data_IF_574293610905
#
_entry.id   IF_574293610905
#
_cell.length_a   1.000
_cell.length_b   1.000
_cell.length_c   1.000
_cell.angle_alpha   90.00
_cell.angle_beta   90.00
_cell.angle_gamma   90.00
#
_symmetry.space_group_name_H-M   'P 1'
#
loop_
_entity.id
_entity.type
_entity.pdbx_description
1 polymer ?
#
# COMPACT_ATOMS: atom_id res chain seq x y z
N UNK A 1 4.87 20.17 -7.51
CA UNK A 1 4.12 21.82 -7.86
C UNK A 1 4.99 22.32 -7.13
N UNK A 2 5.22 23.54 -7.38
CA UNK A 2 6.15 23.87 -6.15
C UNK A 2 6.01 24.46 -4.81
N UNK A 3 4.50 24.30 -4.94
CA UNK A 3 3.82 25.17 -3.52
C UNK A 3 3.11 24.32 -2.56
N UNK A 4 3.16 22.77 -2.85
CA UNK A 4 2.30 21.73 -2.53
C UNK A 4 2.89 21.34 -1.37
N UNK A 5 2.64 20.99 -0.38
CA UNK A 5 3.43 20.78 1.31
C UNK A 5 3.92 19.43 0.67
N UNK A 6 4.50 18.62 2.04
CA UNK A 6 5.00 17.39 1.75
C UNK A 6 3.76 15.88 1.46
N UNK A 7 3.78 15.45 0.46
CA UNK A 7 3.10 14.70 0.49
C UNK A 7 3.16 13.29 1.58
N UNK A 8 2.35 12.69 2.39
CA UNK A 8 3.31 11.70 2.90
C UNK A 8 2.45 10.49 2.64
N UNK A 9 3.07 9.42 1.59
CA UNK A 9 2.24 7.98 1.56
C UNK A 9 2.23 7.12 2.77
N UNK A 10 3.01 6.84 3.47
CA UNK A 10 3.11 6.15 4.39
C UNK A 10 4.44 6.38 5.28
N UNK A 11 4.06 5.95 6.59
CA UNK A 11 4.88 6.59 7.94
C UNK A 11 4.92 5.45 8.92
N UNK A 12 5.61 5.94 9.90
CA UNK A 12 5.92 5.11 11.47
C UNK A 12 5.85 6.36 11.99
N UNK A 13 5.25 6.50 13.27
CA UNK A 13 5.78 7.00 14.67
C UNK A 13 6.30 6.47 15.34
N UNK A 14 7.03 7.32 16.80
CA UNK A 14 7.57 6.45 17.76
C UNK A 14 7.17 5.51 18.66
N UNK A 15 6.04 5.45 18.60
CA UNK A 15 5.13 4.66 19.38
C UNK A 15 4.95 2.91 17.95
N UNK A 16 5.82 3.23 17.02
CA UNK A 16 5.55 2.01 16.38
C UNK A 16 3.88 1.74 15.36
N UNK A 17 3.33 2.69 15.45
CA UNK A 17 1.85 2.70 15.04
C UNK A 17 2.31 3.01 13.32
N UNK A 18 1.89 2.49 12.10
CA UNK A 18 2.06 2.47 10.93
C UNK A 18 0.74 3.02 10.27
N UNK A 19 1.00 4.17 9.32
CA UNK A 19 0.49 4.74 8.38
C UNK A 19 0.78 3.95 6.97
N UNK A 20 -0.79 4.07 6.03
CA UNK A 20 -0.43 4.61 4.71
C UNK A 20 -1.98 4.87 4.41
N UNK A 21 -1.99 5.94 3.68
CA UNK A 21 -2.85 6.39 2.84
C UNK A 21 -3.01 5.95 1.59
N UNK A 22 -3.73 5.66 1.22
CA UNK A 22 -4.48 4.48 -0.22
C UNK A 22 -4.79 5.53 -0.95
N UNK A 23 -4.95 5.90 -2.25
CA UNK A 23 -5.37 6.46 -3.55
C UNK A 23 -6.70 6.37 -3.85
N UNK A 24 -7.66 6.89 -3.48
CA UNK A 24 -8.92 6.96 -4.40
C UNK A 24 -9.83 5.48 -4.46
N UNK A 25 -10.47 5.44 -3.35
CA UNK A 25 -11.50 4.90 -3.67
C UNK A 25 -12.54 5.38 -4.31
N UNK A 26 -13.72 4.32 -4.68
CA UNK A 26 -14.97 4.67 -5.67
C UNK A 26 -16.28 4.54 -4.35
N UNK A 27 -16.74 5.79 -4.84
CA UNK A 27 -18.03 5.69 -3.46
C UNK A 27 -19.18 6.34 -4.78
N UNK A 28 -20.59 5.64 -5.05
CA UNK A 28 -21.53 5.53 -5.78
C UNK A 28 -22.29 7.00 -5.74
N UNK A 29 -22.45 7.63 -6.45
CA UNK A 29 -23.46 8.65 -6.96
C UNK A 29 -24.30 9.41 -6.51
N UNK A 30 -25.35 8.59 -5.53
CA UNK A 30 -26.75 8.53 -4.71
C UNK A 30 -25.66 8.75 -2.87
N UNK A 31 -24.52 7.97 -2.59
CA UNK A 31 -23.90 8.69 -1.30
C UNK A 31 -23.31 10.17 -1.55
N UNK A 32 -22.42 10.01 -2.54
CA UNK A 32 -22.05 11.40 -2.84
C UNK A 32 -23.00 12.74 -3.34
N UNK A 33 -24.47 12.32 -3.68
CA UNK A 33 -25.36 13.14 -3.56
C UNK A 33 -25.89 13.89 -2.59
N UNK A 34 -26.21 12.63 -1.01
CA UNK A 34 -26.46 12.82 0.31
C UNK A 34 -25.10 13.75 0.73
N UNK A 35 -24.23 13.31 1.02
CA UNK A 35 -22.86 13.67 1.26
C UNK A 35 -21.94 14.12 0.39
N UNK A 36 -21.96 14.75 -0.56
CA UNK A 36 -20.57 15.69 -1.30
C UNK A 36 -19.51 15.88 -0.91
N UNK A 37 -18.50 15.70 -1.75
CA UNK A 37 -17.02 15.48 -1.08
C UNK A 37 -17.05 17.59 -1.07
N UNK A 38 -15.90 17.89 0.03
CA UNK A 38 -15.93 18.86 0.30
C UNK A 38 -14.43 19.91 -0.52
N UNK A 39 -15.26 20.21 -2.03
CA UNK A 39 -13.94 20.95 -2.21
C UNK A 39 -13.29 22.10 -2.06
N UNK A 40 -12.33 22.83 -2.72
CA UNK A 40 -11.65 24.03 -2.35
C UNK A 40 -12.68 25.06 -3.34
N UNK A 41 -13.18 25.73 -2.73
CA UNK A 41 -14.29 27.22 -3.49
C UNK A 41 -13.14 27.83 -3.62
N UNK A 42 -12.36 28.65 -4.52
CA UNK A 42 -11.56 29.76 -4.75
C UNK A 42 -12.19 31.13 -5.07
N UNK A 43 -11.79 32.33 -3.66
CA UNK A 43 -12.15 33.19 -3.59
C UNK A 43 -12.40 33.79 -5.24
N UNK A 44 -14.17 34.77 -5.17
CA UNK A 44 -14.58 34.87 -6.55
C UNK A 44 -14.65 36.56 -5.96
N UNK A 45 -13.09 37.38 -6.77
CA UNK A 45 -13.57 39.12 -6.11
C UNK A 45 -14.42 39.84 -7.22
N UNK A 46 -15.38 38.95 -8.16
CA UNK A 46 -16.50 39.89 -8.59
C UNK A 46 -17.70 39.76 -8.08
N UNK A 47 -17.89 38.52 -7.45
CA UNK A 47 -19.07 38.01 -6.38
C UNK A 47 -18.71 38.43 -4.36
N UNK A 48 -17.94 39.10 -4.58
CA UNK A 48 -17.09 39.25 -3.22
C UNK A 48 -17.70 38.43 -2.12
N UNK A 49 -17.28 37.00 -2.73
CA UNK A 49 -17.06 35.60 -1.81
C UNK A 49 -15.29 34.78 -1.15
N UNK A 50 -15.21 35.14 -0.37
CA UNK A 50 -14.50 34.78 0.13
C UNK A 50 -13.86 33.37 -0.57
N UNK A 51 -12.37 32.40 -0.11
CA UNK A 51 -11.98 31.62 -0.43
C UNK A 51 -12.77 30.81 0.50
N UNK A 52 -13.36 29.21 0.53
CA UNK A 52 -13.87 28.19 0.96
C UNK A 52 -12.61 26.95 0.97
N UNK A 53 -12.17 26.59 1.74
CA UNK A 53 -10.85 25.53 2.53
C UNK A 53 -11.80 24.07 1.74
N UNK A 54 -10.60 23.53 0.83
CA UNK A 54 -11.28 22.30 0.98
C UNK A 54 -11.23 21.35 2.19
N UNK A 55 -12.19 20.05 2.15
CA UNK A 55 -11.58 18.69 3.26
C UNK A 55 -10.22 18.43 3.00
N UNK A 56 -9.96 16.97 3.74
CA UNK A 56 -8.55 16.82 4.16
C UNK A 56 -8.66 15.67 2.85
N UNK A 57 -7.46 15.96 2.45
CA UNK A 57 -6.78 14.79 1.19
C UNK A 57 -6.01 14.15 1.42
N UNK A 58 -5.50 12.71 0.93
CA UNK A 58 -4.58 11.63 0.93
C UNK A 58 -3.04 12.81 1.45
N UNK A 59 -2.64 13.40 0.91
CA UNK A 59 -1.67 13.85 1.25
C UNK A 59 -1.49 14.74 2.83
N UNK A 60 -2.18 15.02 3.35
CA UNK A 60 -2.52 15.65 4.89
C UNK A 60 -2.42 14.37 5.69
N UNK A 61 -3.59 13.52 5.49
CA UNK A 61 -3.94 12.29 6.35
C UNK A 61 -2.93 11.96 7.27
N UNK A 62 -1.88 11.19 6.68
CA UNK A 62 -0.43 10.88 7.86
C UNK A 62 0.15 11.68 8.98
N UNK A 63 -0.08 12.98 8.18
CA UNK A 63 1.03 14.78 8.98
C UNK A 63 -0.02 14.90 9.88
N UNK A 64 -1.99 14.51 9.69
CA UNK A 64 -2.78 14.79 10.84
C UNK A 64 -3.15 13.60 12.16
N UNK A 65 -2.44 12.78 11.73
CA UNK A 65 -2.99 11.29 12.66
C UNK A 65 -1.44 11.31 12.75
N UNK A 66 -0.52 10.95 12.39
CA UNK A 66 0.55 9.92 13.05
C UNK A 66 0.78 10.42 14.15
N UNK A 67 1.33 11.84 13.74
CA UNK A 67 2.11 12.26 15.47
C UNK A 67 1.40 12.15 16.37
N UNK A 68 -0.26 12.07 16.59
CA UNK A 68 -0.60 12.11 17.68
C UNK A 68 -1.50 11.22 18.45
N UNK A 69 -0.92 9.74 18.03
CA UNK A 69 -1.78 8.47 18.17
C UNK A 69 -0.64 7.77 18.88
N UNK A 70 -0.82 6.96 19.58
CA UNK A 70 0.15 5.67 20.43
C UNK A 70 -0.18 4.37 20.07
N UNK A 71 -1.49 4.24 19.36
CA UNK A 71 -2.37 2.93 18.74
C UNK A 71 -2.66 2.92 17.44
N UNK A 72 -2.86 2.13 17.16
CA UNK A 72 -3.79 2.15 15.71
C UNK A 72 -5.41 2.72 15.86
N UNK A 73 -6.08 1.93 17.00
CA UNK A 73 -7.33 2.58 17.33
C UNK A 73 -7.64 3.87 17.74
N UNK A 74 -6.58 4.43 18.54
CA UNK A 74 -6.56 6.01 18.38
C UNK A 74 -6.36 6.22 17.20
N UNK A 75 -5.38 5.96 16.06
CA UNK A 75 -5.19 6.58 14.92
C UNK A 75 -6.86 6.41 13.93
N UNK A 76 -7.60 5.38 13.86
CA UNK A 76 -8.55 5.18 13.39
C UNK A 76 -9.59 6.44 14.12
N UNK A 77 -9.90 6.78 15.26
CA UNK A 77 -10.41 7.31 15.86
C UNK A 77 -9.94 8.87 15.64
N UNK A 78 -9.01 9.19 16.01
CA UNK A 78 -8.54 10.72 15.32
C UNK A 78 -9.08 11.26 14.06
N UNK A 79 -8.36 10.04 12.90
CA UNK A 79 -8.83 10.30 11.68
C UNK A 79 -10.38 10.28 11.43
N UNK A 80 -11.31 9.83 12.25
CA UNK A 80 -12.53 9.91 11.80
C UNK A 80 -13.27 11.31 12.59
N UNK A 81 -13.01 11.79 13.49
CA UNK A 81 -12.81 12.88 14.83
C UNK A 81 -12.74 14.28 13.13
N UNK A 82 -11.44 14.12 12.21
CA UNK A 82 -10.80 14.79 12.02
C UNK A 82 -11.85 14.61 10.14
N UNK A 83 -12.11 13.98 10.29
CA UNK A 83 -13.11 13.37 8.68
C UNK A 83 -14.71 14.17 9.26
N UNK A 84 -15.15 13.74 9.91
CA UNK A 84 -16.54 14.25 10.24
C UNK A 84 -16.61 16.25 10.82
N UNK A 85 -14.93 16.68 11.08
CA UNK A 85 -15.39 18.31 11.24
C UNK A 85 -14.94 19.01 10.11
N UNK A 86 -14.18 17.99 9.40
CA UNK A 86 -13.45 18.87 8.53
C UNK A 86 -14.01 18.59 7.07
N UNK A 87 -14.39 17.62 6.93
CA UNK A 87 -14.52 16.26 5.47
C UNK A 87 -13.13 15.76 4.87
N UNK A 88 -13.50 15.59 3.61
CA UNK A 88 -12.58 15.25 2.69
C UNK A 88 -12.81 15.53 1.24
N UNK A 89 -12.19 16.02 0.00
CA UNK A 89 -12.41 16.28 -0.99
C UNK A 89 -12.10 15.03 -2.45
N UNK A 90 -12.32 14.09 -1.63
CA UNK A 90 -11.54 12.75 -2.25
C UNK A 90 -11.88 11.68 -1.08
N UNK A 91 -12.06 10.75 -2.12
CA UNK A 91 -12.23 9.07 -1.41
C UNK A 91 -11.25 8.59 -1.40
N UNK A 92 -10.82 7.91 0.20
CA UNK A 92 -9.90 7.58 0.35
C UNK A 92 -9.86 5.86 1.08
N UNK A 93 -8.96 5.19 0.79
CA UNK A 93 -9.00 4.02 2.17
C UNK A 93 -7.64 4.24 2.83
N UNK A 94 -7.41 3.90 4.04
CA UNK A 94 -6.23 4.29 4.99
C UNK A 94 -6.33 2.96 5.99
N UNK A 95 -4.92 2.49 5.71
CA UNK A 95 -4.51 1.93 6.78
C UNK A 95 -3.69 2.19 8.00
N UNK A 96 -4.17 1.36 9.04
CA UNK A 96 -3.93 1.93 10.17
C UNK A 96 -3.12 0.69 10.89
N UNK A 97 -2.11 0.69 11.72
CA UNK A 97 -1.70 -0.62 12.27
C UNK A 97 -0.42 0.00 13.25
N UNK A 98 -0.29 -0.66 14.68
CA UNK A 98 0.39 -1.42 15.36
C UNK A 98 0.68 -2.79 16.09
N UNK A 99 1.42 -2.77 16.74
CA UNK A 99 2.06 -4.19 17.08
C UNK A 99 0.63 -5.21 17.35
N UNK A 100 -0.61 -4.97 17.71
CA UNK A 100 -1.81 -5.57 18.19
C UNK A 100 -2.47 -5.88 17.28
N UNK A 101 -3.15 -4.64 16.35
CA UNK A 101 -4.24 -4.67 15.47
C UNK A 101 -3.88 -3.88 13.84
N UNK A 102 -4.46 -4.36 12.93
CA UNK A 102 -4.34 -3.61 11.87
C UNK A 102 -6.08 -3.31 11.51
N UNK A 103 -6.03 -1.74 11.28
CA UNK A 103 -7.11 -1.07 10.99
C UNK A 103 -7.27 -0.51 9.03
N UNK A 104 -8.55 -1.17 8.43
CA UNK A 104 -8.41 -0.38 7.56
C UNK A 104 -9.46 0.70 7.38
N UNK A 105 -9.67 1.62 7.10
CA UNK A 105 -10.33 3.25 6.76
C UNK A 105 -11.29 3.24 5.72
N UNK A 106 -12.34 3.03 5.51
CA UNK A 106 -12.93 3.87 4.04
C UNK A 106 -13.63 4.71 4.38
N UNK A 107 -13.63 6.23 3.34
CA UNK A 107 -14.25 7.24 3.74
C UNK A 107 -15.37 6.39 3.07
N UNK A 108 -16.71 7.50 3.31
CA UNK A 108 -18.07 7.23 2.57
C UNK A 108 -18.93 8.50 2.17
N UNK A 109 -18.72 8.93 0.96
CA UNK A 109 -18.51 10.56 0.59
C UNK A 109 -17.96 11.72 1.40
N UNK A 110 -18.43 13.24 1.66
CA UNK A 110 -17.44 14.05 2.12
C UNK A 110 -17.30 13.89 4.04
N UNK A 111 -17.82 13.32 4.69
CA UNK A 111 -17.93 13.51 5.89
C UNK A 111 -18.06 12.31 6.72
N UNK A 112 -19.14 10.99 6.08
CA UNK A 112 -18.95 10.03 6.49
C UNK A 112 -18.04 9.02 6.06
N UNK A 113 -17.58 8.04 7.27
CA UNK A 113 -16.67 6.68 7.41
C UNK A 113 -16.60 5.56 7.85
N UNK A 114 -16.34 4.52 7.46
CA UNK A 114 -16.11 3.31 8.67
C UNK A 114 -14.86 2.71 8.83
N UNK A 115 -15.00 2.00 9.57
CA UNK A 115 -13.56 1.00 9.73
C UNK A 115 -13.42 -0.29 10.12
N UNK A 116 -12.89 -1.15 10.30
CA UNK A 116 -12.73 -2.67 10.02
C UNK A 116 -11.46 -3.29 10.30
N UNK A 117 -11.08 -3.81 11.38
CA UNK A 117 -10.01 -4.60 12.30
C UNK A 117 -9.76 -5.80 11.13
N UNK A 118 -8.56 -6.06 10.91
CA UNK A 118 -8.36 -7.23 10.10
C UNK A 118 -8.05 -8.06 11.09
N UNK A 119 -8.96 -9.42 10.87
CA UNK A 119 -8.53 -10.59 11.77
C UNK A 119 -7.62 -10.75 11.67
N UNK A 120 -6.85 -11.38 12.48
CA UNK A 120 -5.27 -11.38 13.07
C UNK A 120 -4.83 -12.74 12.43
N UNK A 121 -5.94 -13.53 11.25
CA UNK A 121 -5.37 -14.81 10.94
C UNK A 121 -5.45 -14.51 9.50
N UNK A 122 -6.10 -13.19 9.22
CA UNK A 122 -6.20 -12.54 7.80
C UNK A 122 -5.38 -11.87 7.24
N UNK A 123 -5.45 -12.04 5.57
CA UNK A 123 -4.93 -10.96 4.93
C UNK A 123 -6.03 -10.04 4.48
N UNK A 124 -6.09 -9.33 3.81
CA UNK A 124 -7.19 -8.39 3.32
C UNK A 124 -6.45 -7.52 1.41
N UNK A 125 -7.39 -7.71 0.69
CA UNK A 125 -7.18 -7.31 -0.31
C UNK A 125 -7.52 -5.94 -0.75
N UNK A 126 -7.22 -4.47 -1.29
CA UNK A 126 -7.68 -3.48 -0.73
C UNK A 126 -7.47 -2.74 -2.21
N UNK A 127 -7.83 -2.59 -3.65
CA UNK A 127 -8.16 -2.36 -4.96
C UNK A 127 -8.45 -0.74 -4.70
N UNK A 128 -8.42 -0.30 -5.67
CA UNK A 128 -9.44 1.36 -5.67
C UNK A 128 -10.82 1.57 -5.79
N UNK A 129 -11.63 0.59 -4.93
CA UNK A 129 -12.72 0.41 -4.73
C UNK A 129 -12.94 -0.03 -3.22
N UNK A 130 -14.21 0.45 -2.88
CA UNK A 130 -14.76 0.12 -1.07
C UNK A 130 -14.78 -1.27 -1.57
N UNK A 131 -13.68 -2.18 0.02
CA UNK A 131 -13.41 -3.16 0.08
C UNK A 131 -14.37 -3.76 0.97
N UNK A 132 -14.71 -3.51 2.09
CA UNK A 132 -15.19 -4.02 3.32
C UNK A 132 -16.85 -4.73 2.71
N UNK A 133 -16.87 -6.14 3.12
CA UNK A 133 -17.90 -6.31 2.66
C UNK A 133 -19.05 -6.74 3.89
N UNK A 134 -18.66 -6.69 4.87
CA UNK A 134 -19.40 -7.30 6.10
C UNK A 134 -19.13 -6.04 7.18
N UNK A 135 -19.95 -5.65 8.10
CA UNK A 135 -20.13 -4.03 8.82
C UNK A 135 -21.39 -4.33 9.89
N UNK A 136 -20.95 -4.52 11.26
CA UNK A 136 -21.39 -5.12 12.35
C UNK A 136 -21.95 -3.90 13.24
N UNK A 137 -22.99 -2.76 12.93
CA UNK A 137 -23.61 -1.58 13.86
C UNK A 137 -23.48 -1.96 15.74
N UNK A 138 -23.75 -3.16 15.79
CA UNK A 138 -23.87 -3.30 17.40
C UNK A 138 -22.50 -3.24 17.45
N UNK A 139 -21.23 -3.81 17.11
CA UNK A 139 -20.24 -3.73 17.81
C UNK A 139 -19.50 -2.26 17.56
N UNK A 140 -19.86 -1.39 16.18
CA UNK A 140 -19.38 -0.07 16.46
C UNK A 140 -20.07 0.73 16.93
N UNK A 141 -21.18 1.06 17.53
CA UNK A 141 -21.45 1.64 18.28
C UNK A 141 -21.67 1.23 19.82
N UNK A 142 -21.38 -0.27 20.17
CA UNK A 142 -21.22 -1.19 21.29
C UNK A 142 -19.51 -0.98 21.41
N UNK A 143 -18.92 -1.75 21.26
CA UNK A 143 -17.24 -2.06 22.20
C UNK A 143 -16.36 -1.66 21.52
N UNK A 144 -16.69 -1.86 20.49
CA UNK A 144 -15.95 -1.16 18.91
C UNK A 144 -14.44 -2.11 18.77
N UNK A 145 -15.14 -3.43 19.19
CA UNK A 145 -14.22 -4.42 18.83
C UNK A 145 -13.11 -4.68 17.26
N UNK A 146 -14.31 -4.83 16.43
CA UNK A 146 -13.58 -5.29 14.89
C UNK A 146 -14.29 -4.04 14.09
N UNK A 147 -15.43 -3.08 14.72
CA UNK A 147 -15.94 -2.34 13.53
C UNK A 147 -16.21 -0.62 14.70
N UNK A 148 -15.50 0.57 13.55
CA UNK A 148 -16.41 1.82 13.69
C UNK A 148 -16.68 2.58 12.74
N UNK A 149 -17.14 3.68 13.11
CA UNK A 149 -17.79 4.58 11.75
C UNK A 149 -18.29 5.84 12.32
N UNK A 150 -18.56 7.09 11.57
CA UNK A 150 -18.95 8.38 12.02
C UNK A 150 -20.23 8.10 12.79
N UNK A 151 -20.60 9.00 14.09
CA UNK A 151 -21.72 8.99 14.72
C UNK A 151 -22.91 8.40 14.37
N UNK A 152 -23.15 9.36 12.96
CA UNK A 152 -24.74 9.28 12.81
C UNK A 152 -24.84 8.17 11.05
N UNK A 153 -23.64 7.23 10.59
CA UNK A 153 -23.51 6.60 9.49
C UNK A 153 -24.72 6.06 9.62
N UNK A 154 -25.77 5.69 10.53
CA UNK A 154 -27.29 4.22 10.02
C UNK A 154 -28.07 5.34 10.27
N UNK A 155 -28.45 6.30 10.65
CA UNK A 155 -29.29 7.36 10.47
C UNK A 155 -28.89 8.10 9.23
N UNK A 156 -28.11 8.54 8.64
CA UNK A 156 -27.30 8.72 7.19
C UNK A 156 -28.19 7.53 6.19
N UNK A 157 -27.63 6.40 6.24
CA UNK A 157 -28.05 5.60 5.40
C UNK A 157 -29.66 5.70 5.38
N UNK A 158 -30.51 5.74 6.57
CA UNK A 158 -31.63 5.10 6.53
C UNK A 158 -32.25 6.85 6.17
N UNK A 159 -32.14 7.88 6.10
CA UNK A 159 -32.78 9.34 5.91
C UNK A 159 -32.75 9.34 4.63
N UNK A 160 -30.99 8.55 3.66
CA UNK A 160 -31.15 8.83 2.21
C UNK A 160 -31.50 7.83 1.62
N UNK A 161 -32.02 6.18 2.01
CA UNK A 161 -32.40 5.48 1.83
C UNK A 161 -31.54 4.81 1.14
N UNK A 162 -30.11 4.81 1.28
CA UNK A 162 -28.88 4.32 0.49
C UNK A 162 -29.41 2.55 0.86
N UNK A 163 -29.26 2.24 2.00
CA UNK A 163 -30.05 0.52 2.01
C UNK A 163 -30.58 0.13 1.13
N UNK A 164 -30.84 0.39 0.11
CA UNK A 164 -31.64 -0.17 -1.35
C UNK A 164 -30.78 -0.18 -2.64
N UNK A 165 -29.63 -1.27 -2.40
CA UNK A 165 -28.94 -1.22 -4.19
C UNK A 165 -29.56 -1.41 -4.75
N UNK A 166 -29.47 -0.61 -5.88
CA UNK A 166 -30.11 -0.46 -7.39
C UNK A 166 -29.15 -1.52 -8.07
N UNK A 167 -28.76 -2.73 -7.81
CA UNK A 167 -28.31 -3.15 -8.84
C UNK A 167 -29.10 -3.88 -9.14
N UNK A 168 -29.19 -4.21 -10.83
CA UNK A 168 -29.87 -5.11 -11.57
C UNK A 168 -28.56 -6.41 -11.26
N UNK A 169 -29.20 -7.37 -10.48
CA UNK A 169 -28.89 -8.73 -10.43
C UNK A 169 -28.84 -9.26 -11.75
N UNK A 170 -27.64 -10.02 -12.30
CA UNK A 170 -27.78 -10.46 -14.26
C UNK A 170 -28.68 -11.31 -14.00
N UNK A 171 -29.53 -10.91 -14.50
CA UNK A 171 -31.27 -12.26 -14.78
C UNK A 171 -32.22 -11.95 -14.20
N UNK A 172 -32.31 -11.58 -12.94
CA UNK A 172 -33.47 -11.24 -12.33
C UNK A 172 -33.65 -9.74 -11.55
N UNK A 173 -34.35 -9.32 -11.67
CA UNK A 173 -35.03 -7.84 -10.70
C UNK A 173 -34.03 -7.57 -9.82
N UNK A 174 -34.20 -5.65 -9.58
CA UNK A 174 -33.35 -5.48 -8.55
C UNK A 174 -33.04 -6.16 -7.29
N UNK A 175 -32.01 -6.47 -6.85
CA UNK A 175 -31.70 -7.02 -5.69
C UNK A 175 -31.81 -6.48 -4.36
N UNK A 176 -32.41 -6.76 -3.63
CA UNK A 176 -32.69 -5.79 -2.37
C UNK A 176 -30.84 -6.17 -1.83
N UNK A 177 -30.54 -4.81 -1.48
CA UNK A 177 -29.87 -4.76 -0.53
C UNK A 177 -29.51 -5.41 0.58
N UNK A 178 -28.78 -6.56 1.00
CA UNK A 178 -29.30 -7.26 2.63
C UNK A 178 -28.85 -5.75 3.33
N UNK A 179 -29.59 -5.18 4.00
CA UNK A 179 -29.69 -4.34 4.96
C UNK A 179 -30.49 -5.03 6.11
N UNK A 180 -29.83 -5.82 6.78
CA UNK A 180 -30.10 -6.49 8.25
C UNK A 180 -30.08 -5.51 8.92
N UNK A 181 -30.90 -5.77 10.15
CA UNK A 181 -31.50 -4.45 11.19
C UNK A 181 -30.14 -3.72 11.86
N UNK A 182 -28.96 -5.09 12.32
CA UNK A 182 -27.59 -4.64 12.48
C UNK A 182 -26.36 -4.79 11.74
N UNK A 183 -26.35 -5.07 10.57
CA UNK A 183 -25.48 -5.62 9.69
C UNK A 183 -25.86 -4.65 8.53
N UNK A 184 -24.72 -4.50 7.18
CA UNK A 184 -24.56 -4.31 6.08
C UNK A 184 -23.54 -4.35 5.45
N UNK A 185 -23.32 -4.84 4.06
CA UNK A 185 -22.59 -4.82 3.36
C UNK A 185 -22.23 -3.45 2.84
N UNK A 186 -21.33 -3.07 2.93
CA UNK A 186 -20.58 -1.52 2.90
C UNK A 186 -20.60 -1.46 1.39
N UNK A 187 -19.63 -2.24 0.88
CA UNK A 187 -19.26 -2.42 -0.90
C UNK A 187 -20.62 -2.37 -1.69
N UNK A 188 -21.39 -2.93 -1.34
CA UNK A 188 -22.98 -2.96 -1.86
C UNK A 188 -23.78 -1.71 -1.76
N UNK A 189 -23.67 -1.13 -0.33
CA UNK A 189 -24.36 -0.32 -0.15
C UNK A 189 -23.75 1.24 -0.90
N UNK A 190 -22.34 1.80 -0.49
CA UNK A 190 -21.97 2.51 -1.22
C UNK A 190 -21.10 1.92 -1.72
N UNK A 191 -20.01 1.05 -2.85
CA UNK A 191 -19.27 1.34 -3.61
C UNK A 191 -20.18 1.41 -4.82
N UNK A 192 -19.43 0.73 -5.73
CA UNK A 192 -18.70 0.88 -7.00
C UNK A 192 -19.53 -0.51 -7.46
N UNK A 193 -19.84 -0.13 -8.89
CA UNK A 193 -19.89 -2.06 -9.52
C UNK A 193 -19.80 -1.43 -11.15
N UNK A 194 -18.58 -1.05 -11.90
CA UNK A 194 -18.83 -0.23 -13.02
C UNK A 194 -17.82 -1.35 -14.09
N UNK A 195 -17.45 -1.35 -15.44
CA UNK A 195 -16.73 -1.22 -16.29
C UNK A 195 -15.28 -1.16 -15.59
N UNK A 196 -15.33 0.04 -15.25
CA UNK A 196 -14.04 0.58 -15.06
C UNK A 196 -13.50 -0.12 -13.78
N UNK A 197 -14.07 -0.33 -12.69
CA UNK A 197 -13.83 -1.49 -11.60
C UNK A 197 -13.40 -3.11 -11.87
N UNK A 198 -14.04 -3.59 -13.01
CA UNK A 198 -13.80 -4.79 -13.42
C UNK A 198 -12.93 -5.11 -14.34
N UNK A 199 -12.12 -3.73 -14.66
CA UNK A 199 -10.84 -3.53 -15.46
C UNK A 199 -9.65 -3.51 -14.93
N UNK A 200 -9.89 -2.37 -13.80
CA UNK A 200 -9.07 -1.62 -12.79
C UNK A 200 -8.83 -2.57 -11.33
N UNK A 201 -9.99 -2.77 -10.65
CA UNK A 201 -10.01 -2.81 -9.10
C UNK A 201 -10.29 -4.55 -9.17
N UNK A 202 -11.09 -5.62 -9.62
CA UNK A 202 -11.56 -6.75 -9.44
C UNK A 202 -10.53 -7.75 -9.68
N UNK A 203 -9.80 -7.20 -11.16
CA UNK A 203 -9.13 -8.31 -11.38
C UNK A 203 -7.33 -8.40 -10.06
N UNK A 204 -7.25 -7.31 -9.90
CA UNK A 204 -6.09 -7.03 -8.97
C UNK A 204 -6.15 -7.76 -7.47
N UNK A 205 -7.55 -7.76 -6.93
CA UNK A 205 -8.23 -8.38 -5.92
C UNK A 205 -7.92 -9.92 -6.62
N UNK A 206 -8.77 -10.45 -6.88
CA UNK A 206 -8.81 -11.72 -7.52
C UNK A 206 -7.84 -12.41 -7.38
N UNK A 207 -6.62 -11.91 -8.14
CA UNK A 207 -5.03 -12.46 -8.65
C UNK A 207 -4.57 -12.04 -7.24
N UNK A 208 -4.87 -11.35 -6.80
CA UNK A 208 -3.90 -11.97 -4.91
C UNK A 208 -4.49 -12.78 -4.21
N UNK A 209 -5.92 -13.38 -4.18
CA UNK A 209 -6.21 -14.17 -3.18
C UNK A 209 -6.34 -15.47 -4.05
N UNK A 210 -5.83 -16.03 -5.15
CA UNK A 210 -5.64 -17.04 -6.47
C UNK A 210 -4.29 -16.99 -5.88
N UNK A 211 -3.30 -16.48 -5.90
CA UNK A 211 -1.87 -16.52 -5.33
C UNK A 211 -1.86 -17.04 -3.86
N UNK A 212 -2.97 -16.63 -2.78
CA UNK A 212 -2.95 -16.93 -1.19
C UNK A 212 -3.71 -17.60 -0.83
N UNK A 213 -4.08 -18.23 -1.89
CA UNK A 213 -5.04 -19.65 -1.94
C UNK A 213 -5.58 -20.46 -3.13
N UNK A 214 -4.43 -21.00 -3.07
CA UNK A 214 -4.08 -21.60 -4.76
C UNK A 214 -4.82 -23.05 -4.54
N UNK A 215 -5.05 -23.01 -4.02
CA UNK A 215 -6.24 -24.60 -3.61
C UNK A 215 -7.23 -24.46 -4.08
N UNK A 216 -7.69 -23.61 -4.66
CA UNK A 216 -8.93 -23.22 -4.93
C UNK A 216 -9.02 -23.24 -6.36
N UNK A 217 -10.66 -23.21 -6.65
CA UNK A 217 -10.50 -23.28 -8.20
C UNK A 217 -10.88 -21.82 -8.69
N UNK A 218 -9.93 -21.60 -9.23
CA UNK A 218 -9.39 -19.32 -9.65
C UNK A 218 -9.52 -20.02 -11.48
N UNK A 219 -9.12 -20.79 -12.16
CA UNK A 219 -9.21 -20.75 -13.56
C UNK A 219 -9.95 -21.47 -14.33
N UNK A 220 -11.11 -22.57 -13.89
CA UNK A 220 -11.99 -23.41 -14.56
C UNK A 220 -13.21 -22.46 -15.15
N UNK A 221 -13.96 -22.65 -16.08
CA UNK A 221 -15.30 -21.75 -16.27
C UNK A 221 -16.20 -21.82 -15.26
N UNK A 222 -16.20 -23.25 -14.23
CA UNK A 222 -16.86 -23.24 -12.94
C UNK A 222 -16.27 -22.45 -11.75
N UNK A 223 -15.02 -21.73 -11.82
CA UNK A 223 -14.73 -21.11 -11.01
C UNK A 223 -15.54 -19.97 -10.20
N UNK A 224 -15.55 -20.18 -8.94
CA UNK A 224 -16.60 -19.23 -8.42
C UNK A 224 -16.66 -17.69 -8.11
N UNK A 225 -15.25 -17.56 -8.19
CA UNK A 225 -14.26 -16.12 -8.43
C UNK A 225 -13.89 -16.14 -9.61
N UNK A 226 -14.10 -14.69 -10.84
CA UNK A 226 -13.50 -14.67 -12.05
C UNK A 226 -12.58 -13.33 -11.71
N UNK A 227 -11.94 -12.94 -12.28
CA UNK A 227 -11.27 -11.34 -12.14
C UNK A 227 -11.87 -10.34 -12.06
N UNK A 228 -13.60 -10.39 -13.05
CA UNK A 228 -14.29 -9.75 -12.61
C UNK A 228 -15.36 -9.28 -12.10
N UNK A 229 -15.51 -10.86 -10.48
CA UNK A 229 -16.51 -10.71 -9.31
C UNK A 229 -16.34 -9.72 -8.45
N UNK A 230 -17.69 -9.39 -8.26
CA UNK A 230 -17.61 -8.09 -6.94
C UNK A 230 -18.33 -8.58 -6.05
N UNK A 231 -17.98 -9.69 -5.80
CA UNK A 231 -17.87 -10.69 -4.12
C UNK A 231 -17.04 -11.67 -3.59
N UNK A 232 -15.85 -11.00 -4.55
CA UNK A 232 -14.55 -11.44 -3.57
C UNK A 232 -14.59 -11.39 -2.53
N UNK A 233 -14.39 -11.69 -1.39
CA UNK A 233 -14.29 -11.18 -0.07
C UNK A 233 -13.32 -10.29 0.66
N UNK A 234 -13.38 -9.60 1.27
CA UNK A 234 -12.96 -8.59 1.40
C UNK A 234 -11.13 -9.30 2.00
N UNK A 235 -11.37 -9.78 3.05
CA UNK A 235 -10.18 -10.68 3.84
C UNK A 235 -10.63 -12.56 3.79
N UNK A 236 -9.32 -12.95 3.67
CA UNK A 236 -9.31 -14.38 3.74
C UNK A 236 -8.10 -14.54 5.24
N UNK A 237 -8.38 -16.33 5.39
CA UNK A 237 -7.12 -16.91 5.85
C UNK A 237 -6.27 -17.23 4.43
N UNK A 238 -5.00 -17.07 4.38
CA UNK A 238 -4.37 -17.69 3.15
C UNK A 238 -3.92 -19.09 3.17
N UNK A 239 -3.68 -20.19 2.81
CA UNK A 239 -3.26 -21.16 2.68
C UNK A 239 -2.17 -21.44 3.37
N UNK A 240 -1.00 -20.86 3.23
CA UNK A 240 0.27 -20.81 4.01
C UNK A 240 0.46 -19.22 4.58
N UNK A 241 1.45 -19.10 5.58
CA UNK A 241 1.47 -17.87 6.10
C UNK A 241 2.09 -17.29 5.16
N UNK A 242 1.97 -16.02 4.82
CA UNK A 242 2.34 -14.72 3.70
C UNK A 242 3.60 -14.45 4.49
N UNK A 243 4.77 -14.44 3.58
CA UNK A 243 6.10 -13.81 3.72
C UNK A 243 6.18 -12.40 3.25
N UNK A 244 7.40 -11.50 3.58
CA UNK A 244 7.48 -10.39 3.15
C UNK A 244 7.46 -10.63 1.51
N UNK A 245 8.40 -11.72 0.92
CA UNK A 245 8.97 -12.06 -0.50
C UNK A 245 6.77 -12.40 -1.05
N UNK A 246 6.02 -12.84 -0.40
CA UNK A 246 4.82 -12.61 -1.01
C UNK A 246 3.99 -11.95 -1.22
N UNK A 247 3.92 -10.56 -0.63
CA UNK A 247 3.91 -9.62 -0.70
C UNK A 247 4.75 -8.41 -1.08
N UNK A 248 5.82 -8.16 -1.32
CA UNK A 248 7.02 -8.19 -2.46
C UNK A 248 6.34 -8.21 -3.96
N UNK A 249 6.49 -9.36 -4.37
CA UNK A 249 5.60 -10.07 -5.39
C UNK A 249 4.55 -9.59 -5.66
N UNK A 250 2.94 -9.58 -4.83
CA UNK A 250 2.17 -9.01 -5.02
C UNK A 250 1.77 -7.86 -5.84
N UNK A 251 2.66 -7.23 -4.71
CA UNK A 251 2.47 -5.44 -4.90
C UNK A 251 2.79 -5.38 -6.13
N UNK A 252 4.60 -6.37 -6.72
CA UNK A 252 5.16 -5.95 -8.30
C UNK A 252 4.40 -6.86 -9.06
N UNK A 253 3.31 -7.39 -9.28
CA UNK A 253 2.50 -8.79 -10.28
C UNK A 253 1.88 -7.80 -11.57
N UNK A 254 2.34 -8.47 -12.43
CA UNK A 254 2.11 -8.21 -13.49
C UNK A 254 0.86 -9.41 -14.18
N UNK A 255 0.14 -9.99 -12.84
CA UNK A 255 -0.85 -11.16 -13.51
C UNK A 255 -0.31 -12.64 -13.90
N UNK A 256 1.22 -12.93 -13.69
CA UNK A 256 2.32 -13.77 -13.84
C UNK A 256 1.59 -14.98 -13.79
N UNK A 257 1.62 -16.11 -14.85
CA UNK A 257 0.86 -17.42 -14.92
C UNK A 257 -0.36 -17.44 -15.53
N UNK A 258 -0.92 -15.76 -15.67
CA UNK A 258 -2.71 -16.25 -16.77
C UNK A 258 -2.49 -15.72 -17.89
N UNK A 259 -3.38 -15.76 -18.26
CA UNK A 259 -3.81 -14.98 -19.98
C UNK A 259 -3.53 -13.59 -19.92
N UNK A 260 -3.65 -12.83 -18.66
CA UNK A 260 -3.76 -11.48 -18.44
C UNK A 260 -2.10 -11.05 -18.61
N UNK A 261 -1.50 -11.80 -18.58
CA UNK A 261 0.52 -11.11 -18.25
C UNK A 261 0.43 -10.67 -19.41
N UNK A 262 1.02 -9.69 -19.45
CA UNK A 262 1.46 -8.21 -20.53
C UNK A 262 2.96 -8.91 -21.10
N UNK A 263 3.51 -9.72 -20.07
CA UNK A 263 4.51 -10.56 -20.92
C UNK A 263 4.60 -12.03 -21.03
N UNK A 264 3.46 -12.61 -20.61
CA UNK A 264 3.02 -13.97 -20.58
C UNK A 264 2.77 -14.28 -22.13
N UNK A 265 3.11 -15.89 -22.38
CA UNK A 265 2.92 -16.21 -23.34
C UNK A 265 1.63 -17.10 -23.62
N UNK A 266 0.80 -17.03 -22.71
CA UNK A 266 -0.37 -17.64 -22.91
C UNK A 266 -1.17 -16.48 -22.47
N UNK A 267 -2.64 -17.06 -23.69
CA UNK A 267 -3.57 -15.81 -24.14
C UNK A 267 -3.44 -15.07 -25.22
N UNK A 268 -4.35 -13.81 -25.48
CA UNK A 268 -4.55 -13.22 -27.03
C UNK A 268 -3.45 -12.22 -26.54
N UNK A 269 -3.16 -11.19 -27.52
CA UNK A 269 -2.93 -9.79 -27.47
C UNK A 269 -4.03 -8.99 -27.17
N UNK A 270 -5.51 -9.09 -26.78
CA UNK A 270 -5.96 -8.45 -26.03
C UNK A 270 -6.38 -9.20 -24.99
N UNK A 271 -6.10 -10.06 -24.55
CA UNK A 271 -6.47 -10.86 -22.88
C UNK A 271 -5.32 -10.42 -22.53
N UNK A 272 -3.67 -10.23 -22.99
CA UNK A 272 -2.79 -9.98 -22.41
C UNK A 272 -2.73 -8.26 -21.58
N UNK A 273 -3.56 -7.27 -22.42
CA UNK A 273 -3.64 -6.10 -21.71
C UNK A 273 -5.45 -5.93 -21.35
N UNK A 274 -6.09 -6.90 -20.94
CA UNK A 274 -7.03 -6.32 -20.38
C UNK A 274 -7.69 -5.31 -19.39
N UNK A 275 -6.00 -5.93 -18.49
CA UNK A 275 -6.94 -5.64 -16.85
C UNK A 275 -5.61 -4.93 -16.37
N UNK A 276 -5.47 -3.86 -15.90
CA UNK A 276 -4.60 -3.50 -15.37
C UNK A 276 -3.49 -3.73 -14.05
N UNK A 277 -2.47 -4.04 -14.79
CA UNK A 277 -1.95 -4.82 -13.27
C UNK A 277 -1.22 -4.08 -12.00
N UNK A 278 -0.83 -4.92 -11.32
CA UNK A 278 -1.14 -4.39 -9.61
C UNK A 278 0.55 -4.13 -9.83
N UNK A 279 1.74 -4.22 -9.98
CA UNK A 279 2.93 -3.71 -10.59
C UNK A 279 2.81 -3.01 -11.69
N UNK A 280 1.80 -1.86 -11.73
CA UNK A 280 1.88 -0.64 -12.95
C UNK A 280 3.19 -0.03 -13.00
N UNK A 281 3.32 0.04 -14.41
CA UNK A 281 4.96 1.33 -14.95
C UNK A 281 4.58 2.55 -14.26
N UNK A 282 3.56 2.89 -13.76
CA UNK A 282 3.64 4.49 -13.08
C UNK A 282 3.70 4.32 -11.65
N UNK A 283 3.77 3.03 -11.07
CA UNK A 283 4.34 2.78 -9.66
C UNK A 283 5.55 3.89 -9.17
N UNK A 284 5.18 5.02 -8.40
CA UNK A 284 6.08 5.71 -7.88
C UNK A 284 7.32 5.54 -6.64
N UNK A 285 6.48 4.73 -6.02
CA UNK A 285 6.83 3.95 -4.45
C UNK A 285 5.83 2.77 -4.23
N UNK A 286 6.76 1.85 -3.28
CA UNK A 286 5.88 0.80 -2.70
C UNK A 286 6.49 0.80 -1.70
N UNK A 287 5.48 0.20 -0.60
CA UNK A 287 6.11 -0.29 1.10
C UNK A 287 5.25 -1.25 1.48
N UNK A 288 6.13 -1.73 1.92
CA UNK A 288 5.48 -2.82 3.46
C UNK A 288 5.99 -2.37 4.58
N UNK A 289 5.08 -2.03 5.15
CA UNK A 289 5.51 -1.99 6.65
C UNK A 289 5.44 -3.35 7.63
N UNK A 290 6.78 -3.57 8.08
CA UNK A 290 6.61 -4.50 9.08
C UNK A 290 6.75 -4.08 10.09
N UNK A 291 5.97 -4.71 11.21
CA UNK A 291 5.75 -4.32 12.92
C UNK A 291 6.39 -5.75 13.71
N UNK A 292 6.76 -5.50 13.86
CA UNK A 292 7.56 -7.44 14.50
C UNK A 292 7.77 -7.25 16.35
N UNK A 293 6.60 -7.45 16.54
CA UNK A 293 6.26 -7.79 18.18
C UNK A 293 7.38 -8.57 19.07
N UNK A 294 8.33 -9.45 18.34
CA UNK A 294 9.31 -9.95 18.81
C UNK A 294 10.71 -9.58 19.33
N UNK A 295 11.43 -7.80 18.89
CA UNK A 295 12.01 -7.37 18.81
C UNK A 295 11.83 -5.93 20.13
N UNK A 296 12.52 -5.44 20.48
CA UNK A 296 12.18 -4.40 21.47
C UNK A 296 11.70 -3.20 20.60
N UNK A 297 11.01 -2.52 20.96
CA UNK A 297 10.28 -1.53 20.18
C UNK A 297 11.35 -0.27 19.81
N UNK A 298 12.91 -0.19 19.89
CA UNK A 298 12.92 0.67 19.63
C UNK A 298 13.78 0.18 17.96
N UNK A 299 13.64 -0.67 17.58
CA UNK A 299 14.09 -1.76 16.40
C UNK A 299 12.98 -2.36 15.81
N UNK A 300 11.71 -2.33 16.24
CA UNK A 300 10.39 -2.86 16.15
C UNK A 300 9.69 -3.10 14.16
N UNK A 301 10.09 -1.69 13.97
CA UNK A 301 9.34 -1.32 12.52
C UNK A 301 10.08 -1.20 11.75
N UNK A 302 10.40 -2.03 10.65
CA UNK A 302 10.75 -2.05 9.85
C UNK A 302 9.92 -1.41 8.35
N UNK A 303 10.86 -0.68 7.39
CA UNK A 303 10.00 -0.61 6.35
C UNK A 303 10.46 -0.39 5.15
N UNK A 304 9.60 -1.96 4.28
CA UNK A 304 10.58 -2.37 3.09
C UNK A 304 10.04 -1.91 1.77
N UNK A 305 11.13 -0.99 1.17
CA UNK A 305 10.77 0.32 0.12
C UNK A 305 11.18 0.00 -1.31
N UNK A 306 9.81 0.13 -2.04
CA UNK A 306 10.97 0.14 -3.32
C UNK A 306 10.62 1.54 -4.42
N UNK A 307 11.20 1.75 -4.77
CA UNK A 307 11.13 3.33 -5.52
C UNK A 307 11.12 2.96 -7.08
N UNK A 308 10.05 3.20 -7.87
CA UNK A 308 10.24 2.98 -9.71
C UNK A 308 9.14 1.97 -9.33
N UNK A 309 8.72 1.65 -10.75
CA UNK A 309 8.27 0.26 -11.44
C UNK A 309 7.99 -1.00 -10.96
N UNK A 310 7.19 -1.53 -9.98
CA UNK A 310 7.54 -3.10 -9.21
C UNK A 310 7.96 -4.13 -10.06
N UNK A 311 7.79 -4.44 -11.29
CA UNK A 311 8.27 -5.39 -11.77
C UNK A 311 9.99 -5.47 -12.11
N UNK A 312 10.45 -4.02 -11.47
CA UNK A 312 11.91 -4.12 -12.57
C UNK A 312 12.73 -3.71 -11.22
N UNK A 313 12.06 -3.22 -10.04
CA UNK A 313 12.73 -2.70 -8.49
C UNK A 313 12.78 -4.16 -7.83
N UNK A 314 13.70 -3.95 -6.42
CA UNK A 314 13.01 -4.66 -5.73
C UNK A 314 13.00 -3.69 -4.06
N UNK A 315 12.22 -4.34 -3.00
CA UNK A 315 11.46 -3.79 -1.68
C UNK A 315 12.74 -4.52 -0.83
N UNK A 316 13.44 -3.24 -0.42
CA UNK A 316 14.56 -2.76 0.60
C UNK A 316 14.90 -2.82 1.85
N UNK A 317 14.99 -3.10 3.17
CA UNK A 317 14.64 -2.90 4.60
C UNK A 317 15.25 -1.72 5.02
N UNK A 318 14.58 -0.76 5.60
CA UNK A 318 14.99 0.48 6.32
C UNK A 318 14.29 0.41 7.87
N UNK A 319 15.08 0.05 8.73
CA UNK A 319 14.78 0.75 10.08
C UNK A 319 14.00 2.06 10.36
N UNK A 320 13.01 2.54 10.81
CA UNK A 320 12.07 3.64 10.62
C UNK A 320 12.20 4.67 12.10
N UNK A 321 12.88 4.47 12.49
CA UNK A 321 13.35 4.76 14.07
C UNK A 321 14.69 5.67 13.94
N UNK A 322 14.90 6.44 12.94
CA UNK A 322 16.10 6.97 12.71
C UNK A 322 15.65 8.65 12.55
N UNK A 323 16.83 9.31 12.59
CA UNK A 323 16.93 10.83 12.72
C UNK A 323 17.08 11.42 10.92
N UNK A 324 17.83 10.30 10.34
CA UNK A 324 17.81 10.81 8.66
C UNK A 324 17.99 10.11 8.19
N UNK A 325 17.43 9.99 6.48
CA UNK A 325 17.56 9.07 5.57
C UNK A 325 18.58 9.15 4.76
N UNK A 326 19.71 8.02 4.17
CA UNK A 326 20.79 7.78 3.12
C UNK A 326 20.15 8.31 1.95
N UNK A 327 21.11 9.60 1.99
CA UNK A 327 21.46 10.18 0.65
C UNK A 327 21.09 10.02 -0.52
N UNK A 328 20.91 8.53 -1.02
CA UNK A 328 20.61 7.34 -2.27
C UNK A 328 19.19 7.58 -2.17
N UNK A 329 18.01 7.48 -0.86
CA UNK A 329 16.78 7.69 -1.17
C UNK A 329 16.52 8.90 -1.27
N UNK A 330 17.20 10.05 -0.73
CA UNK A 330 16.24 11.26 -0.41
C UNK A 330 16.61 12.28 -1.82
N UNK A 331 16.03 13.43 -1.42
CA UNK A 331 16.21 14.34 -2.31
C UNK A 331 15.76 14.57 -3.82
N UNK A 332 14.98 13.27 -4.07
CA UNK A 332 14.56 13.71 -5.25
C UNK A 332 14.18 14.47 -6.34
N UNK A 333 14.62 15.00 -7.33
CA UNK A 333 14.42 16.22 -8.28
C UNK A 333 13.51 15.37 -9.52
N UNK A 334 12.64 16.51 -10.04
CA UNK A 334 12.20 15.95 -11.80
C UNK A 334 13.75 16.14 -12.71
N UNK A 335 14.95 16.74 -11.95
CA UNK A 335 16.31 16.34 -12.99
C UNK A 335 16.54 14.65 -12.72
N UNK A 336 16.57 13.52 -14.43
CA UNK A 336 17.08 12.87 -14.17
C UNK A 336 18.30 12.38 -14.02
N UNK A 337 18.63 12.00 -13.10
CA UNK A 337 20.49 11.76 -12.35
C UNK A 337 20.17 10.05 -11.52
N UNK A 338 21.39 9.69 -12.50
CA UNK A 338 21.90 8.06 -11.69
C UNK A 338 22.51 7.95 -10.11
N UNK A 339 22.59 9.00 -9.52
CA UNK A 339 22.95 9.38 -8.04
C UNK A 339 21.74 9.43 -7.30
N UNK A 340 20.47 9.21 -7.49
CA UNK A 340 19.48 9.06 -6.81
C UNK A 340 18.70 7.56 -7.35
N UNK A 341 18.41 7.00 -6.23
CA UNK A 341 17.54 5.43 -6.49
C UNK A 341 16.28 5.59 -7.36
N UNK A 342 15.47 6.30 -7.34
CA UNK A 342 13.97 6.28 -7.90
C UNK A 342 14.78 6.66 -9.50
N UNK A 343 15.34 7.52 -9.76
CA UNK A 343 15.92 7.58 -11.52
C UNK A 343 16.39 6.55 -11.42
N UNK A 344 17.37 5.70 -11.19
CA UNK A 344 18.29 4.79 -11.35
C UNK A 344 17.39 3.68 -11.54
N UNK A 345 16.49 3.11 -10.83
CA UNK A 345 15.03 2.36 -11.25
C UNK A 345 14.51 2.42 -12.15
N UNK A 346 13.76 3.92 -12.19
CA UNK A 346 12.73 4.66 -13.81
C UNK A 346 13.87 4.14 -14.51
N UNK A 347 15.23 4.05 -14.91
CA UNK A 347 16.05 4.16 -15.95
C UNK A 347 15.97 2.50 -16.34
N UNK A 348 16.32 1.87 -15.49
CA UNK A 348 16.16 0.18 -15.53
C UNK A 348 14.76 -0.25 -16.07
N UNK A 349 13.77 0.24 -15.46
CA UNK A 349 12.69 -0.23 -16.34
C UNK A 349 12.19 0.49 -17.42
N UNK A 350 12.24 1.40 -18.37
CA UNK A 350 12.26 1.87 -19.04
C UNK A 350 12.92 1.12 -20.40
N UNK A 351 14.26 0.89 -19.87
CA UNK A 351 15.28 0.00 -20.94
C UNK A 351 14.21 -1.53 -20.79
N UNK A 352 14.49 -2.63 -19.61
CA UNK A 352 14.10 -3.61 -19.33
C UNK A 352 12.73 -3.31 -20.29
N UNK A 353 11.57 -2.92 -20.10
CA UNK A 353 10.33 -3.06 -20.55
C UNK A 353 10.28 -3.34 -21.71
N UNK A 354 11.00 -3.21 -22.56
CA UNK A 354 11.20 -2.98 -24.26
C UNK A 354 11.78 -4.71 -24.28
N UNK A 355 12.35 -5.33 -23.39
CA UNK A 355 13.68 -6.32 -23.43
C UNK A 355 13.25 -7.31 -22.36
N UNK A 356 12.17 -7.38 -21.98
CA UNK A 356 11.60 -8.24 -20.91
C UNK A 356 12.09 -9.67 -20.84
N UNK A 357 11.97 -10.49 -21.90
CA UNK A 357 12.85 -11.95 -22.26
C UNK A 357 14.42 -12.09 -21.90
N UNK A 358 15.03 -10.88 -21.93
CA UNK A 358 16.19 -11.08 -22.35
C UNK A 358 16.86 -10.57 -21.03
N UNK A 359 15.70 -9.41 -20.49
CA UNK A 359 16.64 -8.58 -19.11
C UNK A 359 15.80 -8.95 -17.66
N UNK A 360 14.71 -9.96 -17.88
CA UNK A 360 14.33 -10.20 -16.58
C UNK A 360 15.41 -11.08 -15.66
N UNK A 361 16.21 -12.32 -16.28
CA UNK A 361 16.78 -12.91 -15.21
C UNK A 361 17.69 -11.73 -14.60
N UNK A 362 18.49 -10.63 -14.86
CA UNK A 362 19.35 -9.67 -14.34
C UNK A 362 18.39 -9.28 -12.85
N UNK A 363 17.14 -8.79 -13.32
CA UNK A 363 16.30 -7.81 -12.35
C UNK A 363 15.83 -9.13 -10.78
N UNK A 364 15.60 -10.41 -11.73
CA UNK A 364 15.23 -11.19 -10.11
C UNK A 364 16.40 -11.79 -9.15
N UNK A 365 17.63 -12.30 -10.17
CA UNK A 365 18.79 -12.15 -9.79
C UNK A 365 19.33 -11.09 -8.83
N UNK A 366 18.88 -9.51 -9.34
CA UNK A 366 19.12 -8.30 -7.61
C UNK A 366 17.81 -8.47 -7.04
N UNK A 367 16.99 -8.53 -7.52
CA UNK A 367 15.73 -8.54 -6.43
C UNK A 367 16.18 -9.61 -5.07
N UNK A 368 16.03 -10.82 -5.77
CA UNK A 368 16.90 -11.81 -4.63
C UNK A 368 17.96 -11.49 -3.44
N UNK A 369 18.83 -11.06 -4.77
CA UNK A 369 20.08 -10.14 -3.67
C UNK A 369 20.12 -8.98 -2.87
N UNK A 370 18.90 -8.44 -3.63
CA UNK A 370 18.66 -7.63 -2.08
C UNK A 370 17.85 -7.78 -0.92
N UNK A 371 16.84 -9.06 -1.71
CA UNK A 371 16.15 -9.55 -0.08
C UNK A 371 17.34 -10.33 0.76
N UNK A 372 18.20 -11.17 0.23
CA UNK A 372 19.00 -11.53 0.93
C UNK A 372 19.82 -10.84 1.76
N UNK A 373 20.26 -10.01 0.84
CA UNK A 373 21.19 -9.06 2.36
C UNK A 373 20.22 -8.06 3.34
N UNK A 374 19.22 -8.01 2.95
CA UNK A 374 18.41 -6.97 3.59
C UNK A 374 18.13 -7.66 4.97
N UNK A 375 17.81 -9.48 4.68
CA UNK A 375 17.43 -9.98 5.54
C UNK A 375 18.62 -10.24 7.03
N UNK A 376 19.72 -10.63 6.20
CA UNK A 376 20.93 -10.47 7.06
C UNK A 376 21.56 -9.46 7.61
N UNK A 377 21.03 -8.13 7.23
CA UNK A 377 21.49 -6.79 7.80
C UNK A 377 20.27 -6.90 8.83
N UNK A 378 18.98 -7.16 8.99
CA UNK A 378 18.32 -6.99 10.04
C UNK A 378 18.79 -8.23 11.04
N UNK A 379 18.38 -9.52 11.17
CA UNK A 379 18.99 -10.27 11.34
C UNK A 379 20.50 -9.90 12.46
N UNK A 380 21.41 -9.40 11.64
CA UNK A 380 22.88 -8.67 12.41
C UNK A 380 22.11 -7.83 13.06
N UNK A 381 21.57 -6.48 12.63
CA UNK A 381 21.84 -5.34 13.45
C UNK A 381 20.66 -5.66 14.93
N UNK A 382 19.73 -6.58 14.49
CA UNK A 382 18.41 -6.79 15.95
C UNK A 382 19.83 -7.71 16.67
N UNK A 383 20.66 -8.54 16.77
CA UNK A 383 21.54 -9.34 17.33
C UNK A 383 22.64 -8.03 17.89
N UNK A 384 23.13 -7.41 17.71
CA UNK A 384 23.86 -6.43 18.16
C UNK A 384 23.17 -5.41 19.02
N UNK A 385 21.95 -5.25 18.56
CA UNK A 385 21.12 -4.23 19.57
C UNK A 385 20.48 -4.79 21.01
N UNK A 386 20.10 -6.57 20.64
CA UNK A 386 20.26 -7.66 22.03
C UNK A 386 21.22 -7.75 22.36
N UNK A 387 22.31 -7.69 22.22
CA UNK A 387 23.71 -8.08 22.94
C UNK A 387 23.94 -6.87 23.93
N UNK A 388 23.60 -5.68 23.07
CA UNK A 388 23.91 -4.07 24.18
C UNK A 388 23.16 -4.43 25.26
N UNK A 389 21.76 -4.75 25.24
CA UNK A 389 20.81 -4.56 25.86
C UNK A 389 21.18 -5.03 27.24
N UNK A 390 21.61 -6.61 27.00
CA UNK A 390 22.31 -7.69 27.96
C UNK A 390 23.42 -7.53 28.62
N UNK A 391 24.28 -6.41 28.13
CA UNK A 391 25.51 -6.11 28.50
C UNK A 391 25.34 -4.80 29.71
N UNK A 392 24.23 -4.11 29.17
CA UNK A 392 23.71 -2.58 30.55
C UNK A 392 22.88 -3.35 31.19
N UNK A 393 21.83 -4.66 30.99
CA UNK A 393 21.42 -5.33 32.03
C UNK A 393 22.08 -5.83 33.24
N UNK A 394 23.34 -5.84 33.63
CA UNK A 394 24.22 -6.23 34.76
C UNK A 394 23.41 -5.02 35.83
N UNK A 395 23.23 -3.92 36.03
CA UNK A 395 22.47 -2.86 36.68
C UNK A 395 20.78 -3.22 36.50
N UNK A 396 20.26 -3.35 37.72
CA UNK A 396 19.03 -4.30 37.89
C UNK A 396 17.68 -3.56 37.55
N UNK A 397 17.65 -2.71 36.38
CA UNK A 397 16.68 -1.81 36.32
C UNK A 397 17.06 -1.94 34.20
N UNK A 398 16.48 -3.26 34.05
CA UNK A 398 16.24 -3.57 32.86
C UNK A 398 15.63 -2.37 31.73
N UNK A 399 16.05 -2.40 30.51
CA UNK A 399 15.41 -1.96 29.40
C UNK A 399 14.00 -1.84 29.38
N UNK A 400 12.62 -0.62 29.57
CA UNK A 400 11.59 -0.72 29.51
C UNK A 400 10.98 -1.62 27.88
N UNK A 401 10.63 -2.86 28.28
CA UNK A 401 9.59 -2.96 26.93
C UNK A 401 8.32 -2.72 26.55
N UNK A 402 7.95 -1.33 27.50
CA UNK A 402 7.08 -0.47 27.49
C UNK A 402 7.25 0.51 27.48
N UNK A 403 8.12 1.21 26.52
CA UNK A 403 8.15 2.71 26.24
C UNK A 403 8.54 4.04 26.88
N UNK A 404 9.46 3.20 28.39
CA UNK A 404 9.86 3.67 29.39
C UNK A 404 11.03 4.42 28.97
N UNK A 405 11.35 5.97 28.90
CA UNK A 405 12.43 7.36 28.60
C UNK A 405 13.85 6.39 29.13
N UNK A 406 14.87 6.15 28.35
CA UNK A 406 15.64 5.15 28.70
C UNK A 406 16.73 6.77 28.89
N UNK A 407 17.90 6.73 28.93
CA UNK A 407 18.83 7.57 28.81
C UNK A 407 19.05 8.49 27.74
N UNK A 408 19.30 9.63 27.51
CA UNK A 408 19.09 10.14 26.07
C UNK A 408 20.23 9.62 25.61
N UNK A 409 21.70 9.50 25.81
CA UNK A 409 22.53 8.60 25.18
C UNK A 409 22.60 7.36 24.96
N UNK A 410 21.58 6.38 25.32
CA UNK A 410 21.36 4.81 24.85
C UNK A 410 20.57 4.94 24.08
N UNK A 411 19.18 5.91 24.17
CA UNK A 411 18.70 6.32 22.93
C UNK A 411 19.06 6.89 21.20
N UNK A 412 20.15 8.10 21.28
CA UNK A 412 20.92 7.91 20.72
C UNK A 412 21.87 6.92 19.93
N UNK A 413 22.71 6.58 21.00
CA UNK A 413 22.94 4.90 20.68
C UNK A 413 22.42 4.18 19.79
N UNK A 414 21.34 3.99 19.93
CA UNK A 414 20.48 2.90 19.27
C UNK A 414 19.96 3.29 18.10
N UNK A 415 19.52 4.45 17.74
CA UNK A 415 19.41 5.45 16.13
C UNK A 415 20.63 5.14 15.36
N UNK A 416 21.85 5.59 16.08
CA UNK A 416 23.12 5.56 15.48
C UNK A 416 23.27 4.33 15.24
N UNK A 417 23.31 3.15 15.31
CA UNK A 417 23.06 2.05 15.20
C UNK A 417 22.08 1.59 13.92
N UNK A 418 21.25 2.10 14.07
CA UNK A 418 19.60 1.92 12.66
C UNK A 418 20.26 2.91 11.97
N UNK A 419 20.73 4.13 11.39
CA UNK A 419 21.03 4.57 10.57
C UNK A 419 22.16 4.09 10.17
N UNK A 420 23.21 3.61 10.56
CA UNK A 420 24.31 2.86 10.02
C UNK A 420 23.78 1.43 9.25
N UNK A 421 22.30 1.18 9.52
CA UNK A 421 22.46 -0.33 8.89
C UNK A 421 21.52 0.32 7.35
N UNK A 422 21.00 1.26 7.61
CA UNK A 422 19.86 1.77 6.68
C UNK A 422 21.15 2.75 5.95
N UNK A 423 22.37 3.22 5.97
CA UNK A 423 23.62 3.49 4.92
C UNK A 423 23.96 2.49 4.62
N UNK A 424 24.14 1.51 5.06
CA UNK A 424 24.50 -0.06 4.67
C UNK A 424 23.72 -0.52 3.55
N UNK A 425 22.30 -0.48 3.61
CA UNK A 425 21.35 -0.83 3.08
C UNK A 425 21.32 0.15 1.53
N UNK A 426 21.90 1.06 2.00
CA UNK A 426 21.76 2.03 0.84
C UNK A 426 22.63 1.82 0.06
N UNK A 427 23.93 1.98 0.26
CA UNK A 427 25.19 1.58 -0.20
C UNK A 427 24.75 0.31 -1.22
N UNK A 428 24.73 -0.92 -0.78
CA UNK A 428 24.05 -2.14 -1.35
C UNK A 428 23.47 -1.71 -2.48
N UNK A 429 22.49 -1.23 -2.29
CA UNK A 429 21.47 -0.69 -3.60
C UNK A 429 22.45 0.42 -4.43
N UNK A 430 23.16 0.98 -3.92
CA UNK A 430 23.81 1.65 -4.90
C UNK A 430 25.13 1.26 -5.55
N UNK A 431 25.61 0.14 -5.09
CA UNK A 431 26.28 -0.84 -5.95
C UNK A 431 25.47 -1.67 -6.90
N UNK A 432 24.80 -2.39 -6.79
CA UNK A 432 23.94 -3.50 -7.28
C UNK A 432 22.75 -2.48 -8.39
N UNK A 433 22.27 -1.76 -8.13
CA UNK A 433 21.51 -1.04 -9.02
C UNK A 433 22.43 -0.29 -10.27
N UNK A 434 23.38 0.03 -9.97
CA UNK A 434 24.45 0.54 -11.38
C UNK A 434 24.78 -0.88 -12.02
N UNK A 435 25.11 -1.72 -11.16
CA UNK A 435 25.50 -3.22 -12.03
C UNK A 435 24.50 -3.70 -12.74
N UNK A 436 22.81 -3.56 -11.74
CA UNK A 436 21.67 -3.81 -12.95
C UNK A 436 21.82 -3.28 -13.89
N UNK A 437 22.13 -1.98 -13.96
CA UNK A 437 21.51 -1.01 -15.04
C UNK A 437 22.50 -1.64 -16.28
N UNK A 438 23.92 -1.39 -15.93
CA UNK A 438 24.84 -1.87 -16.99
C UNK A 438 24.33 -2.94 -17.47
N UNK A 439 23.98 -4.06 -16.66
CA UNK A 439 23.65 -5.81 -17.76
C UNK A 439 22.40 -5.31 -18.76
N UNK A 440 21.49 -4.94 -18.07
CA UNK A 440 19.99 -4.50 -18.89
C UNK A 440 20.50 -3.24 -19.75
N UNK A 441 21.48 -2.42 -19.78
CA UNK A 441 21.92 -1.17 -20.70
C UNK A 441 22.92 -2.19 -21.96
N UNK A 442 23.66 -2.58 -21.72
CA UNK A 442 24.33 -3.29 -22.29
C UNK A 442 23.28 -4.44 -23.00
N UNK A 443 22.60 -5.23 -22.66
CA UNK A 443 21.77 -6.36 -23.53
C UNK A 443 21.28 -5.53 -24.29
N UNK A 444 20.43 -4.69 -24.12
CA UNK A 444 19.34 -4.07 -24.53
C UNK A 444 19.87 -3.27 -25.67
N UNK A 445 21.02 -2.69 -25.43
CA UNK A 445 21.73 -1.90 -26.48
C UNK A 445 22.21 -2.69 -27.96
N UNK A 446 22.48 -3.86 -27.62
CA UNK A 446 23.06 -5.30 -28.54
C UNK A 446 21.29 -5.28 -29.55
N UNK A 447 20.25 -5.16 -29.09
CA UNK A 447 18.84 -5.86 -29.34
C UNK A 447 18.16 -4.34 -30.25
N UNK A 448 19.41 -3.50 -30.57
CA UNK A 448 18.36 -2.17 -31.00
C UNK A 448 17.97 -2.20 -32.78
N UNK A 449 16.95 -1.97 -33.08
CA UNK A 449 16.50 -2.62 -34.52
C UNK A 449 17.17 -1.68 -35.65
N UNK A 450 17.88 -0.68 -35.25
CA UNK A 450 18.36 0.42 -36.18
C UNK A 450 20.18 -0.75 -36.71
N UNK A 451 20.28 -2.03 -36.31
CA UNK A 451 21.27 -3.06 -36.72
C UNK A 451 21.55 -3.35 -38.05
N UNK A 452 22.74 -2.93 -38.46
CA UNK A 452 23.09 -3.02 -39.95
C UNK A 452 24.04 -4.74 -40.27
N UNK A 453 23.33 -5.59 -40.75
CA UNK A 453 23.75 -7.10 -40.88
C UNK A 453 25.52 -7.16 -41.39
N UNK A 454 25.62 -6.16 -41.86
CA UNK A 454 27.37 -5.87 -42.05
C UNK A 454 28.51 -5.68 -40.43
N UNK A 455 27.93 -4.69 -39.97
CA UNK A 455 28.22 -4.13 -38.61
C UNK A 455 28.16 -5.28 -37.26
N UNK A 456 27.01 -5.96 -37.75
CA UNK A 456 26.75 -7.33 -36.61
C UNK A 456 27.59 -8.20 -36.91
N UNK A 457 28.33 -8.68 -37.72
CA UNK A 457 29.52 -9.53 -38.14
C UNK A 457 30.72 -8.69 -38.06
N UNK A 458 30.93 -7.41 -37.46
CA UNK A 458 32.07 -6.44 -37.31
C UNK A 458 32.73 -7.17 -36.17
N UNK A 459 31.32 -7.63 -35.23
CA UNK A 459 31.51 -7.08 -33.76
C UNK A 459 32.13 -9.16 -33.34
N UNK A 460 31.51 -9.79 -34.33
CA UNK A 460 32.34 -11.12 -34.44
C UNK A 460 33.56 -11.45 -34.50
#
# INVERSE_FOLDING_TARGET
>A
LPNRGILAEAGVNEHNVAMSATETIAVNERVLAADPLVELQPANEAADTPEIPGGIGEEDIITLVLPYVTTAREGVARLGELLETYGTYESNGVIISDVDEIWYVETIGGHHWIARRVPDDCYATIPNQLGIDDFDFSDAFGERRFFMCSADLREFIDRHHLGRAMRPAQGAGFGVAAVLPDHINPRAVFGTSTVKDHIYNTPRAWYMQRRLNPSEDWDSPAARYTPESDDTPWCRVPEDKVSLEDVDFLLSSHFEGTPYDPYGTTGTAESRHRYRPIGVNRTGHMVAIQVRPYVPAANRTVMWVSFGSGPFTAAAPFYANVNDTPAYLRDTTPEVSTGNLYWTNRLIAVVADAHWYETNRFIEGYAEGVRAFGHRLIERTDEQLLARSDAESTDTNAWPLDGGHGDEKDVQGVADALEAANDEMADYLREHTTKLLNDVLYTSSNLMHNSFAMSDRWAE
#
